data_IF_542361674743
#
_entry.id   IF_542361674743
#
_cell.length_a   1.000
_cell.length_b   1.000
_cell.length_c   1.000
_cell.angle_alpha   90.00
_cell.angle_beta   90.00
_cell.angle_gamma   90.00
#
_symmetry.space_group_name_H-M   'P 1'
#
loop_
_entity.id
_entity.type
_entity.pdbx_description
1 polymer ?
#
# COMPACT_ATOMS: atom_id res chain seq x y z
N UNK A 1 -24.64 7.01 -22.27
CA UNK A 1 -24.38 8.22 -23.02
C UNK A 1 -24.59 7.37 -24.45
N UNK A 2 -24.91 8.49 -25.25
CA UNK A 2 -25.61 7.59 -26.68
C UNK A 2 -24.34 7.85 -27.58
N UNK A 3 -24.25 6.87 -28.52
CA UNK A 3 -23.30 6.69 -30.02
C UNK A 3 -22.95 7.99 -30.69
N UNK A 4 -21.69 8.12 -31.10
CA UNK A 4 -21.10 9.29 -31.42
C UNK A 4 -20.45 8.61 -33.06
N UNK A 5 -21.45 7.60 -33.60
CA UNK A 5 -20.72 7.43 -35.20
C UNK A 5 -20.89 8.30 -36.23
N UNK A 6 -19.92 9.51 -36.20
CA UNK A 6 -20.49 10.18 -37.66
C UNK A 6 -18.82 10.85 -38.14
N UNK A 7 -17.80 10.35 -38.05
CA UNK A 7 -16.50 10.68 -38.41
C UNK A 7 -15.86 10.18 -39.60
N UNK A 8 -17.01 8.96 -40.01
CA UNK A 8 -15.97 8.01 -41.17
C UNK A 8 -16.66 8.32 -42.45
N UNK A 9 -17.89 8.79 -42.35
CA UNK A 9 -18.73 9.12 -43.59
C UNK A 9 -18.33 10.32 -44.65
N UNK A 10 -17.32 11.21 -43.99
CA UNK A 10 -17.04 12.54 -45.07
C UNK A 10 -15.86 12.16 -45.75
N UNK A 11 -15.30 11.50 -45.68
CA UNK A 11 -14.21 11.24 -46.77
C UNK A 11 -14.45 11.02 -47.76
N UNK A 12 -15.77 9.65 -47.86
CA UNK A 12 -15.78 8.99 -49.37
C UNK A 12 -16.78 9.74 -50.55
N UNK A 13 -17.31 10.16 -49.97
CA UNK A 13 -18.58 11.67 -50.91
C UNK A 13 -17.64 12.62 -51.21
N UNK A 14 -16.71 12.49 -50.65
CA UNK A 14 -16.27 13.99 -51.68
C UNK A 14 -15.94 13.50 -52.52
N UNK A 15 -14.59 12.04 -52.58
CA UNK A 15 -13.98 11.42 -54.26
C UNK A 15 -15.21 11.28 -55.22
N UNK A 16 -16.33 10.98 -54.81
CA UNK A 16 -17.32 10.16 -55.38
C UNK A 16 -17.98 11.56 -56.42
N UNK A 17 -18.05 12.55 -55.74
CA UNK A 17 -18.53 13.94 -56.22
C UNK A 17 -17.32 14.89 -56.84
N UNK A 18 -16.01 14.77 -56.78
CA UNK A 18 -14.81 15.25 -57.75
C UNK A 18 -14.83 14.23 -58.59
N UNK A 19 -15.16 12.61 -58.62
CA UNK A 19 -15.35 11.95 -60.42
C UNK A 19 -16.40 12.04 -60.93
N UNK A 20 -17.43 12.72 -60.47
CA UNK A 20 -19.26 13.46 -60.86
C UNK A 20 -19.00 14.47 -61.64
N UNK A 21 -18.00 15.36 -60.64
CA UNK A 21 -18.07 16.16 -61.62
C UNK A 21 -16.82 16.54 -63.02
N UNK A 22 -15.99 15.54 -62.76
CA UNK A 22 -15.20 15.46 -63.88
C UNK A 22 -15.35 14.94 -64.97
N UNK A 23 -16.47 14.13 -64.58
CA UNK A 23 -17.38 13.17 -66.01
C UNK A 23 -18.62 14.22 -66.66
N UNK A 24 -19.33 15.31 -65.69
CA UNK A 24 -20.21 16.00 -66.04
C UNK A 24 -19.82 17.55 -66.73
N UNK A 25 -18.53 17.78 -66.61
CA UNK A 25 -18.13 18.45 -67.41
C UNK A 25 -17.32 18.16 -68.87
N UNK A 26 -17.25 17.13 -69.38
CA UNK A 26 -16.66 16.25 -70.52
C UNK A 26 -17.64 16.14 -71.38
N UNK A 27 -18.81 15.92 -70.80
CA UNK A 27 -20.59 15.57 -71.37
C UNK A 27 -21.32 17.01 -72.55
N UNK A 28 -20.80 18.51 -71.76
CA UNK A 28 -21.41 19.62 -72.11
C UNK A 28 -21.10 20.06 -74.03
N UNK A 29 -20.59 19.01 -74.79
CA UNK A 29 -20.32 19.72 -76.18
C UNK A 29 -21.03 18.66 -77.01
N UNK A 30 -22.19 18.74 -77.14
CA UNK A 30 -22.96 18.30 -78.23
C UNK A 30 -24.28 19.14 -78.15
N UNK A 31 -23.97 20.08 -79.13
CA UNK A 31 -25.21 20.47 -80.58
C UNK A 31 -25.04 20.56 -81.68
N UNK A 32 -25.91 19.67 -82.53
CA UNK A 32 -26.07 18.92 -83.53
C UNK A 32 -25.89 20.40 -84.59
N UNK A 33 -24.81 20.64 -85.04
CA UNK A 33 -24.65 21.40 -86.27
C UNK A 33 -24.61 20.56 -87.13
N UNK A 34 -25.76 20.78 -88.46
CA UNK A 34 -24.98 20.02 -89.78
C UNK A 34 -23.93 20.38 -90.19
N UNK A 35 -22.94 19.55 -90.67
CA UNK A 35 -22.35 19.80 -91.66
C UNK A 35 -22.12 18.87 -92.87
N UNK A 36 -22.37 19.25 -94.22
CA UNK A 36 -22.04 18.40 -95.26
C UNK A 36 -21.13 17.19 -95.29
N UNK A 37 -21.74 16.15 -95.66
CA UNK A 37 -20.58 15.19 -95.90
C UNK A 37 -19.53 15.47 -97.08
N UNK A 38 -17.70 15.13 -96.83
CA UNK A 38 -17.23 14.88 -97.81
C UNK A 38 -16.99 13.20 -97.76
N UNK A 39 -16.96 12.81 -99.22
CA UNK A 39 -16.92 11.88 -99.27
C UNK A 39 -15.48 10.76 -98.12
N UNK A 40 -15.37 10.24 -97.55
CA UNK A 40 -14.40 9.28 -97.79
C UNK A 40 -14.91 7.95 -97.59
N UNK A 41 -14.33 7.46 -98.71
CA UNK A 41 -14.17 5.61 -99.02
C UNK A 41 -13.71 5.19 -97.79
N UNK A 42 -14.24 4.70 -96.51
CA UNK A 42 -13.92 3.45 -96.23
C UNK A 42 -13.96 2.27 -96.09
N UNK A 43 -13.05 1.70 -97.09
CA UNK A 43 -12.83 0.10 -97.45
C UNK A 43 -13.34 -0.62 -95.99
N UNK A 44 -13.70 -1.94 -96.59
CA UNK A 44 -13.77 -3.02 -95.38
C UNK A 44 -12.82 -3.35 -94.46
N UNK A 45 -11.34 -3.35 -94.80
CA UNK A 45 -10.22 -3.08 -93.97
C UNK A 45 -10.55 -2.03 -93.02
N UNK A 46 -11.16 -0.81 -92.81
CA UNK A 46 -11.00 0.20 -91.80
C UNK A 46 -11.75 -0.03 -90.69
N UNK A 47 -13.14 -0.92 -91.39
CA UNK A 47 -13.88 -1.13 -90.05
C UNK A 47 -13.57 -2.30 -89.46
N UNK A 48 -12.83 -3.31 -90.21
CA UNK A 48 -12.35 -4.40 -89.47
C UNK A 48 -11.42 -3.74 -88.53
N UNK A 49 -10.43 -2.96 -88.97
CA UNK A 49 -9.14 -2.43 -88.11
C UNK A 49 -9.96 -1.96 -86.71
N UNK A 50 -10.97 -0.76 -87.16
CA UNK A 50 -11.68 -0.44 -86.09
C UNK A 50 -12.45 -1.13 -85.21
N UNK A 51 -13.33 -2.25 -85.38
CA UNK A 51 -13.44 -3.47 -84.63
C UNK A 51 -12.11 -4.10 -83.61
N UNK A 52 -11.41 -4.33 -84.50
CA UNK A 52 -10.41 -5.34 -83.54
C UNK A 52 -9.42 -3.91 -82.18
N UNK A 53 -9.41 -2.99 -82.83
CA UNK A 53 -8.70 -2.11 -81.87
C UNK A 53 -9.76 -1.44 -80.88
N UNK A 54 -11.20 -1.44 -81.02
CA UNK A 54 -12.23 -1.38 -80.15
C UNK A 54 -12.48 -2.32 -79.04
N UNK A 55 -12.31 -3.68 -79.44
CA UNK A 55 -12.53 -5.17 -78.81
C UNK A 55 -10.92 -4.84 -77.94
N UNK A 56 -10.65 -4.48 -78.18
CA UNK A 56 -8.89 -4.56 -77.47
C UNK A 56 -8.96 -3.45 -76.45
N UNK A 57 -9.22 -2.42 -77.09
CA UNK A 57 -9.79 -1.31 -75.75
C UNK A 57 -10.67 -1.60 -74.62
N UNK A 58 -11.83 -2.34 -75.17
CA UNK A 58 -12.70 -2.55 -73.96
C UNK A 58 -12.03 -4.05 -73.32
N UNK A 59 -11.74 -4.88 -74.12
CA UNK A 59 -11.19 -5.71 -73.32
C UNK A 59 -10.10 -5.00 -72.31
N UNK A 60 -9.17 -4.26 -72.64
CA UNK A 60 -8.10 -4.02 -72.05
C UNK A 60 -8.42 -2.95 -70.55
N UNK A 61 -9.49 -2.41 -70.86
CA UNK A 61 -10.15 -1.57 -69.80
C UNK A 61 -11.02 -2.59 -68.63
N UNK A 62 -11.69 -3.74 -69.26
CA UNK A 62 -12.50 -4.18 -68.48
C UNK A 62 -10.80 -5.08 -67.47
N UNK A 63 -10.23 -5.84 -67.89
CA UNK A 63 -8.58 -6.07 -67.14
C UNK A 63 -8.51 -5.00 -66.29
N UNK A 64 -7.95 -3.61 -66.98
CA UNK A 64 -7.93 -2.68 -65.71
C UNK A 64 -8.84 -2.44 -64.46
N UNK A 65 -10.18 -3.05 -64.90
CA UNK A 65 -10.92 -2.79 -63.78
C UNK A 65 -10.91 -3.45 -63.19
N UNK A 66 -10.58 -4.72 -63.28
CA UNK A 66 -10.67 -6.20 -62.57
C UNK A 66 -9.36 -6.05 -62.28
N UNK A 67 -8.33 -5.76 -62.56
CA UNK A 67 -7.11 -5.69 -61.58
C UNK A 67 -7.32 -4.57 -60.81
N UNK A 68 -7.57 -3.41 -60.64
CA UNK A 68 -8.12 -2.58 -59.84
C UNK A 68 -8.84 -2.64 -58.32
N UNK A 69 -9.73 -3.82 -58.85
CA UNK A 69 -11.02 -4.26 -58.32
C UNK A 69 -10.21 -5.39 -57.28
N UNK A 70 -8.84 -6.15 -57.85
CA UNK A 70 -8.25 -7.51 -57.29
C UNK A 70 -7.40 -6.78 -55.89
N UNK A 71 -6.65 -5.58 -56.65
CA UNK A 71 -5.62 -4.62 -55.90
C UNK A 71 -6.09 -3.62 -54.59
N UNK A 72 -7.33 -3.38 -55.02
CA UNK A 72 -8.21 -2.74 -53.71
C UNK A 72 -9.16 -3.75 -52.58
N UNK A 73 -9.72 -5.01 -53.54
CA UNK A 73 -9.97 -5.78 -52.40
C UNK A 73 -8.69 -6.63 -51.31
N UNK A 74 -7.43 -6.89 -52.23
CA UNK A 74 -6.30 -7.25 -51.58
C UNK A 74 -5.99 -6.16 -50.41
N UNK A 75 -5.83 -4.92 -50.94
CA UNK A 75 -5.20 -3.81 -49.62
C UNK A 75 -6.39 -3.70 -48.66
N UNK A 76 -7.92 -3.68 -48.95
CA UNK A 76 -8.58 -4.22 -48.15
C UNK A 76 -8.40 -5.06 -46.90
N UNK A 77 -8.44 -6.37 -47.40
CA UNK A 77 -8.41 -7.67 -46.81
C UNK A 77 -6.88 -7.66 -45.74
N UNK A 78 -6.15 -6.73 -46.20
CA UNK A 78 -4.71 -6.63 -45.84
C UNK A 78 -4.59 -5.85 -44.41
N UNK A 79 -5.19 -4.83 -44.34
CA UNK A 79 -5.47 -3.80 -43.52
C UNK A 79 -6.52 -4.26 -42.62
N UNK A 80 -8.00 -4.79 -42.71
CA UNK A 80 -8.80 -5.29 -41.80
C UNK A 80 -7.68 -6.86 -41.07
N UNK A 81 -6.95 -7.68 -41.58
CA UNK A 81 -5.72 -8.33 -41.09
C UNK A 81 -5.33 -7.80 -40.00
N UNK A 82 -4.59 -6.77 -40.16
CA UNK A 82 -3.53 -5.64 -39.66
C UNK A 82 -4.17 -5.17 -38.30
N UNK A 83 -5.54 -4.29 -38.35
CA UNK A 83 -6.21 -4.34 -37.36
C UNK A 83 -6.82 -5.60 -36.18
N UNK A 84 -7.04 -6.37 -37.23
CA UNK A 84 -7.63 -7.83 -36.42
C UNK A 84 -6.07 -8.04 -35.29
N UNK A 85 -5.68 -8.26 -35.72
CA UNK A 85 -4.03 -8.63 -34.93
C UNK A 85 -3.94 -7.91 -34.24
N UNK A 86 -3.77 -6.33 -34.64
CA UNK A 86 -3.45 -5.58 -33.37
C UNK A 86 -4.90 -5.48 -32.50
N UNK A 87 -5.91 -5.36 -32.67
CA UNK A 87 -7.10 -5.53 -31.16
C UNK A 87 -6.96 -6.75 -30.51
N UNK A 88 -6.48 -8.13 -30.96
CA UNK A 88 -6.46 -9.19 -30.46
C UNK A 88 -5.39 -8.85 -29.54
N UNK A 89 -3.96 -8.19 -30.02
CA UNK A 89 -2.98 -7.76 -28.70
C UNK A 89 -3.73 -6.96 -28.06
N UNK A 90 -4.43 -6.41 -28.12
CA UNK A 90 -4.64 -4.87 -27.25
C UNK A 90 -5.64 -5.88 -25.77
N UNK A 91 -6.36 -7.10 -26.53
CA UNK A 91 -7.77 -7.27 -26.09
C UNK A 91 -6.85 -8.35 -24.94
N UNK A 92 -5.28 -8.87 -25.11
CA UNK A 92 -4.68 -9.90 -24.43
C UNK A 92 -3.78 -9.20 -23.53
N UNK A 93 -3.42 -8.17 -23.54
CA UNK A 93 -2.80 -7.15 -23.00
C UNK A 93 -3.91 -6.63 -21.74
N UNK A 94 -4.84 -6.31 -21.98
CA UNK A 94 -6.09 -5.98 -21.06
C UNK A 94 -6.71 -7.06 -20.47
N UNK A 95 -6.45 -8.00 -20.94
CA UNK A 95 -7.10 -9.11 -19.77
C UNK A 95 -5.94 -9.35 -18.72
N UNK A 96 -4.52 -9.34 -19.38
CA UNK A 96 -3.43 -9.94 -18.93
C UNK A 96 -3.38 -8.72 -17.26
N UNK A 97 -3.50 -7.44 -17.58
CA UNK A 97 -3.46 -6.32 -16.78
C UNK A 97 -4.65 -6.42 -15.58
N UNK A 98 -5.63 -6.82 -16.61
CA UNK A 98 -6.93 -7.28 -15.37
C UNK A 98 -6.68 -8.52 -14.49
N UNK A 99 -6.15 -9.30 -14.66
CA UNK A 99 -5.23 -10.59 -13.98
C UNK A 99 -4.70 -10.09 -12.75
N UNK A 100 -3.71 -9.34 -13.48
CA UNK A 100 -2.53 -8.61 -12.47
C UNK A 100 -2.98 -7.72 -11.22
N UNK A 101 -4.04 -7.02 -12.00
CA UNK A 101 -4.51 -6.27 -10.91
C UNK A 101 -5.22 -7.04 -9.72
N UNK A 102 -6.67 -8.27 -10.62
CA UNK A 102 -6.87 -8.68 -9.05
C UNK A 102 -6.35 -9.75 -8.46
N UNK A 103 -4.81 -9.83 -8.57
CA UNK A 103 -3.93 -10.88 -8.40
C UNK A 103 -3.51 -9.79 -7.14
N UNK A 104 -3.11 -8.19 -7.11
CA UNK A 104 -2.67 -7.28 -6.42
C UNK A 104 -3.44 -7.13 -5.52
N UNK A 105 -4.83 -6.99 -5.95
CA UNK A 105 -6.13 -6.74 -4.69
C UNK A 105 -6.58 -7.44 -3.93
N UNK A 106 -6.16 -8.85 -4.19
CA UNK A 106 -6.30 -10.09 -3.27
C UNK A 106 -5.20 -10.20 -2.11
N UNK A 107 -3.94 -9.91 -2.63
CA UNK A 107 -2.79 -9.76 -1.79
C UNK A 107 -2.93 -8.67 -1.03
N UNK A 108 -3.22 -7.59 -1.37
CA UNK A 108 -3.56 -6.29 -0.85
C UNK A 108 -4.76 -6.62 0.85
N UNK A 109 -5.68 -7.29 0.13
CA UNK A 109 -6.90 -7.72 1.18
C UNK A 109 -6.35 -8.51 2.33
N UNK A 110 -5.62 -9.46 1.69
CA UNK A 110 -4.93 -10.47 2.68
C UNK A 110 -3.97 -9.68 3.36
N UNK A 111 -2.66 -8.57 3.07
CA UNK A 111 -1.92 -8.19 3.67
C UNK A 111 -2.63 -6.66 5.02
N UNK A 112 -3.84 -6.39 4.00
CA UNK A 112 -4.83 -5.82 5.08
C UNK A 112 -5.64 -6.91 6.50
N UNK A 113 -6.09 -7.84 6.21
CA UNK A 113 -6.62 -8.43 7.26
C UNK A 113 -5.86 -9.56 8.27
N UNK A 114 -4.39 -9.38 7.98
CA UNK A 114 -3.10 -9.59 9.16
C UNK A 114 -3.36 -8.54 9.51
N UNK A 115 -2.96 -7.36 8.67
CA UNK A 115 -2.09 -6.13 9.76
C UNK A 115 -3.01 -5.78 11.05
N UNK A 116 -4.94 -5.80 10.32
CA UNK A 116 -5.94 -5.95 11.43
C UNK A 116 -5.85 -6.57 12.14
N UNK A 117 -5.61 -8.14 12.17
CA UNK A 117 -5.91 -9.26 12.91
C UNK A 117 -4.49 -9.12 14.03
N UNK A 118 -3.32 -8.77 13.25
CA UNK A 118 -2.07 -8.26 14.83
C UNK A 118 -2.89 -7.36 15.22
N UNK A 119 -3.19 -6.04 14.64
CA UNK A 119 -3.52 -4.17 15.61
C UNK A 119 -4.22 -4.59 16.45
N UNK A 120 -5.43 -5.63 16.34
CA UNK A 120 -6.21 -6.01 17.31
C UNK A 120 -5.81 -7.10 18.37
N UNK A 121 -5.06 -7.62 18.02
CA UNK A 121 -4.38 -8.58 19.36
C UNK A 121 -3.56 -7.73 20.09
N UNK A 122 -2.77 -6.77 19.56
CA UNK A 122 -2.09 -5.90 20.29
C UNK A 122 -2.91 -5.49 20.91
N UNK A 123 -4.10 -4.32 20.61
CA UNK A 123 -4.73 -3.65 21.16
C UNK A 123 -5.14 -4.30 22.40
N UNK A 124 -6.14 -5.58 22.27
CA UNK A 124 -6.53 -5.82 23.30
C UNK A 124 -5.10 -6.48 24.37
N UNK A 125 -4.47 -6.92 24.22
CA UNK A 125 -3.05 -7.27 25.05
C UNK A 125 -2.75 -6.07 25.84
N UNK A 126 -2.85 -4.49 24.64
CA UNK A 126 -2.64 -3.61 25.54
C UNK A 126 -3.75 -2.94 26.25
N UNK A 127 -4.94 -3.49 26.43
CA UNK A 127 -5.68 -3.27 26.89
C UNK A 127 -5.98 -4.31 28.30
N UNK A 128 -5.57 -5.32 28.18
CA UNK A 128 -5.39 -6.41 29.69
C UNK A 128 -4.28 -5.88 30.43
N UNK A 129 -2.96 -5.06 29.62
CA UNK A 129 -2.44 -5.09 30.86
C UNK A 129 -2.82 -3.81 31.19
N UNK A 130 -2.96 -2.85 30.56
CA UNK A 130 -3.92 -1.56 31.52
C UNK A 130 -4.71 -1.92 32.47
N UNK A 131 -5.40 -3.37 32.27
CA UNK A 131 -6.26 -2.93 33.32
C UNK A 131 -5.96 -3.61 34.69
N UNK A 132 -5.04 -4.75 34.34
CA UNK A 132 -4.29 -5.23 35.00
C UNK A 132 -3.30 -3.70 36.05
N UNK A 133 -2.72 -3.60 35.85
CA UNK A 133 -1.41 -2.35 36.16
C UNK A 133 -1.93 -1.30 37.02
N UNK A 134 -3.35 -0.47 36.51
CA UNK A 134 -4.16 0.12 36.53
C UNK A 134 -4.99 -0.05 38.13
N UNK A 135 -5.48 -1.56 38.08
CA UNK A 135 -6.28 -1.90 39.51
C UNK A 135 -5.47 -2.79 40.89
N UNK A 136 -3.82 -3.08 40.54
CA UNK A 136 -3.39 -3.82 41.25
C UNK A 136 -2.79 -2.13 42.52
N UNK A 137 -2.47 -2.51 43.39
CA UNK A 137 -1.95 -1.31 44.38
C UNK A 137 -0.59 -1.75 44.72
N UNK A 138 0.10 -2.50 43.78
CA UNK A 138 1.55 -2.59 43.42
C UNK A 138 2.18 -2.08 42.62
N UNK A 139 3.68 -1.99 42.66
CA UNK A 139 4.07 -1.38 41.61
C UNK A 139 4.73 -2.27 41.04
N UNK A 140 4.67 -2.14 39.86
CA UNK A 140 4.97 -2.69 38.67
C UNK A 140 6.03 -1.91 37.91
N UNK A 141 7.57 -2.03 37.28
CA UNK A 141 7.90 -1.27 37.16
C UNK A 141 8.98 -2.24 35.73
N UNK A 142 9.08 -1.18 34.75
CA UNK A 142 10.48 -1.86 33.63
C UNK A 142 11.40 -1.04 33.31
N UNK A 143 12.31 -1.07 33.49
CA UNK A 143 13.84 -0.05 33.44
C UNK A 143 14.83 -1.02 32.23
N UNK A 144 15.79 -0.22 31.91
CA UNK A 144 16.68 -0.42 31.41
C UNK A 144 17.53 -1.63 32.35
N UNK A 145 18.48 -2.22 31.98
CA UNK A 145 19.64 -2.75 32.56
C UNK A 145 20.07 -2.34 33.80
N UNK A 146 20.47 -1.26 32.88
CA UNK A 146 21.49 -0.14 33.65
C UNK A 146 21.02 0.72 34.81
N UNK A 147 19.79 0.69 34.88
CA UNK A 147 18.68 1.79 35.19
C UNK A 147 18.72 2.99 34.84
N UNK A 148 19.11 3.28 33.64
CA UNK A 148 19.10 4.80 33.38
C UNK A 148 18.01 5.17 31.88
N UNK A 149 16.96 4.53 31.97
CA UNK A 149 15.78 4.66 31.43
C UNK A 149 14.48 3.77 32.60
N UNK A 150 13.82 4.89 32.77
CA UNK A 150 12.37 4.02 32.85
C UNK A 150 11.84 3.47 31.58
N UNK A 151 11.07 2.54 31.77
CA UNK A 151 10.27 1.90 30.46
C UNK A 151 8.64 1.99 30.77
N UNK A 152 8.31 1.74 32.06
CA UNK A 152 6.93 1.96 32.45
C UNK A 152 7.27 1.80 33.78
N UNK A 153 6.14 2.45 34.83
CA UNK A 153 5.84 2.18 35.97
C UNK A 153 4.20 2.19 35.96
N UNK A 154 3.87 1.42 37.06
CA UNK A 154 2.41 1.61 37.39
C UNK A 154 1.42 3.06 38.52
N UNK A 155 0.53 3.12 37.80
CA UNK A 155 0.08 4.84 38.85
C UNK A 155 0.08 4.27 40.12
N UNK A 156 0.13 3.22 40.47
CA UNK A 156 0.43 2.63 42.41
C UNK A 156 1.77 3.22 43.00
N UNK A 157 3.09 3.62 41.96
CA UNK A 157 3.84 4.72 42.31
C UNK A 157 3.88 5.86 43.12
N UNK A 158 2.72 6.81 42.14
CA UNK A 158 2.23 7.68 42.78
C UNK A 158 1.22 7.80 43.85
N UNK A 159 0.16 6.32 44.21
CA UNK A 159 0.13 6.59 45.48
C UNK A 159 0.96 5.83 46.84
N UNK A 160 2.06 5.34 46.61
CA UNK A 160 2.97 5.05 47.58
C UNK A 160 4.12 5.79 47.78
N UNK A 161 4.38 6.33 46.59
CA UNK A 161 5.91 7.22 46.87
C UNK A 161 5.45 8.47 47.06
N UNK A 162 4.15 9.17 46.98
CA UNK A 162 3.69 10.47 46.89
C UNK A 162 4.74 11.85 45.74
N UNK A 163 4.78 10.94 44.49
CA UNK A 163 5.57 11.50 44.02
C UNK A 163 4.83 11.28 42.34
N UNK A 164 5.00 12.07 41.38
CA UNK A 164 4.43 11.94 40.09
C UNK A 164 5.18 10.85 39.39
N UNK A 165 4.47 10.30 38.87
CA UNK A 165 5.53 8.95 37.39
C UNK A 165 6.51 9.96 36.52
N UNK A 166 5.76 11.08 36.18
CA UNK A 166 6.56 11.85 34.64
C UNK A 166 7.47 12.14 35.74
N UNK A 167 7.76 12.87 36.95
CA UNK A 167 9.27 12.83 37.26
C UNK A 167 10.22 11.97 37.59
N UNK A 168 9.65 10.50 37.51
CA UNK A 168 10.47 9.41 37.61
C UNK A 168 10.72 8.84 36.57
N UNK A 169 10.04 9.37 35.32
CA UNK A 169 10.24 9.03 33.78
C UNK A 169 11.36 10.18 33.37
N UNK A 170 11.72 11.26 34.09
CA UNK A 170 12.58 12.35 33.55
C UNK A 170 13.52 12.14 34.28
N UNK A 171 13.67 11.38 35.55
CA UNK A 171 14.90 11.13 36.47
C UNK A 171 14.74 9.77 37.15
N UNK A 172 14.80 8.44 36.19
CA UNK A 172 14.81 7.00 37.05
C UNK A 172 15.28 6.75 38.25
N UNK A 173 16.56 8.03 38.85
CA UNK A 173 17.14 7.59 39.67
C UNK A 173 16.66 8.03 41.27
N UNK A 174 15.28 9.13 40.77
CA UNK A 174 14.81 10.85 41.69
C UNK A 174 14.27 9.66 43.22
N UNK A 175 13.73 8.44 43.23
CA UNK A 175 12.94 7.68 44.11
C UNK A 175 14.14 7.68 44.78
N UNK A 176 15.32 7.30 44.83
CA UNK A 176 16.67 6.87 46.11
C UNK A 176 16.40 8.00 47.07
N UNK A 177 16.20 9.31 46.57
CA UNK A 177 16.27 10.42 47.22
C UNK A 177 15.22 10.41 49.04
N UNK A 178 14.18 9.43 48.54
CA UNK A 178 13.59 8.90 49.41
C UNK A 178 14.15 7.80 49.99
N UNK A 179 15.08 7.22 49.79
CA UNK A 179 15.36 6.40 51.26
C UNK A 179 15.82 6.65 52.33
N UNK A 180 15.28 5.81 52.90
CA UNK A 180 15.79 6.54 54.34
C UNK A 180 17.27 6.13 54.69
N UNK A 181 18.03 6.84 55.06
CA UNK A 181 19.23 7.08 55.58
C UNK A 181 20.17 5.63 55.84
N UNK A 182 19.57 4.77 56.69
CA UNK A 182 19.94 3.68 57.25
C UNK A 182 20.38 2.52 55.63
N UNK A 183 19.26 2.45 54.98
CA UNK A 183 18.80 1.35 53.98
C UNK A 183 19.58 1.58 52.43
N UNK A 184 20.13 3.47 52.53
CA UNK A 184 20.88 3.74 51.21
C UNK A 184 22.31 2.65 50.80
N UNK A 185 22.78 2.13 51.83
CA UNK A 185 24.07 1.68 51.34
C UNK A 185 23.89 0.09 50.88
N UNK A 186 23.02 -0.51 51.98
CA UNK A 186 22.96 -1.92 51.53
C UNK A 186 21.78 -2.11 49.61
N UNK A 187 20.90 -0.91 49.69
CA UNK A 187 20.43 -0.77 48.57
C UNK A 187 21.29 -0.44 47.48
N UNK A 188 22.00 -0.02 47.44
CA UNK A 188 23.34 1.07 46.46
C UNK A 188 23.77 -0.66 46.12
N UNK A 189 24.44 -1.06 47.33
CA UNK A 189 25.12 -2.29 46.82
C UNK A 189 24.31 -3.56 46.66
N UNK A 190 23.10 -3.75 46.77
CA UNK A 190 22.42 -4.36 45.94
C UNK A 190 22.23 -4.27 44.33
N UNK A 191 21.81 -3.15 44.40
CA UNK A 191 22.12 -2.53 42.63
C UNK A 191 23.10 -2.51 42.27
N UNK A 192 24.15 -2.70 42.69
CA UNK A 192 25.54 -2.35 41.84
C UNK A 192 26.10 -4.03 41.52
N UNK A 193 25.26 -5.15 42.62
CA UNK A 193 25.13 -6.35 42.32
C UNK A 193 24.60 -6.91 40.82
N UNK A 194 23.73 -6.54 40.93
CA UNK A 194 22.06 -6.68 40.00
C UNK A 194 23.29 -6.44 38.71
N UNK A 195 23.77 -5.08 38.44
CA UNK A 195 24.62 -4.27 37.37
C UNK A 195 25.39 -5.50 36.98
N UNK A 196 26.56 -5.71 38.17
CA UNK A 196 27.70 -6.41 37.49
C UNK A 196 27.03 -7.74 37.26
N UNK A 197 26.19 -8.78 38.14
CA UNK A 197 26.23 -10.01 38.27
C UNK A 197 24.73 -10.20 37.75
N UNK A 198 24.02 -9.38 36.71
CA UNK A 198 22.83 -9.81 37.07
C UNK A 198 21.93 -10.79 37.72
N UNK A 199 22.11 -10.63 39.20
CA UNK A 199 21.47 -10.96 40.35
C UNK A 199 20.16 -10.64 40.39
N UNK A 200 19.05 -11.25 40.56
CA UNK A 200 17.71 -11.11 41.16
C UNK A 200 17.79 -10.20 42.68
N UNK A 201 17.20 -8.97 42.95
CA UNK A 201 17.39 -8.49 43.98
C UNK A 201 15.80 -8.55 44.78
N UNK A 202 16.10 -9.17 46.32
CA UNK A 202 15.12 -9.43 47.02
C UNK A 202 15.26 -8.24 48.40
N UNK A 203 14.46 -7.13 48.63
CA UNK A 203 14.64 -6.76 49.49
C UNK A 203 13.98 -5.87 50.38
N UNK A 204 13.62 -5.28 51.64
CA UNK A 204 12.44 -4.57 52.29
C UNK A 204 13.45 -3.11 52.73
N UNK A 205 13.13 -2.36 52.32
CA UNK A 205 13.92 -1.20 52.91
C UNK A 205 12.54 0.00 53.38
N UNK A 206 13.33 1.11 53.58
CA UNK A 206 12.25 1.92 54.10
C UNK A 206 12.40 3.18 52.96
N UNK A 207 10.87 3.55 52.85
CA UNK A 207 11.32 5.25 51.96
C UNK A 207 10.32 6.37 53.56
N UNK A 208 11.52 7.48 53.43
CA UNK A 208 10.38 8.98 53.93
C UNK A 208 9.86 9.66 53.10
N UNK A 209 8.62 9.67 53.11
CA UNK A 209 7.68 10.52 52.00
C UNK A 209 8.37 12.04 52.87
N UNK A 210 7.97 13.35 51.75
CA UNK A 210 8.19 14.45 51.88
C UNK A 210 7.16 15.17 52.87
N UNK A 211 6.56 14.22 53.61
CA UNK A 211 5.42 14.66 54.92
C UNK A 211 5.96 13.53 56.05
N UNK A 212 7.07 13.20 56.17
CA UNK A 212 8.07 12.58 57.17
C UNK A 212 7.69 11.46 57.54
N UNK A 213 6.38 10.56 56.98
CA UNK A 213 6.45 9.55 56.93
C UNK A 213 6.56 8.26 56.43
N UNK A 214 7.08 6.99 57.39
CA UNK A 214 7.68 6.01 57.07
C UNK A 214 7.29 5.22 56.54
N UNK A 215 7.69 4.35 55.72
CA UNK A 215 6.94 3.17 54.79
C UNK A 215 7.79 2.23 54.44
N UNK A 216 7.36 0.95 55.08
CA UNK A 216 8.27 0.01 54.46
C UNK A 216 7.76 -1.18 53.36
N UNK A 217 9.02 -0.77 52.12
CA UNK A 217 9.23 -1.31 51.23
C UNK A 217 9.67 -2.91 51.32
N UNK A 218 8.65 -3.70 50.09
CA UNK A 218 9.44 -4.88 49.57
C UNK A 218 9.80 -4.96 48.21
N UNK A 219 11.06 -5.12 47.77
CA UNK A 219 10.89 -5.13 46.75
C UNK A 219 11.53 -5.99 45.82
N UNK A 220 11.13 -6.92 44.78
CA UNK A 220 11.51 -7.67 44.13
C UNK A 220 12.06 -6.85 42.48
N UNK A 221 13.27 -7.55 41.98
CA UNK A 221 13.76 -7.21 40.93
C UNK A 221 14.50 -8.18 40.29
N UNK A 222 14.44 -8.52 38.91
CA UNK A 222 14.57 -9.87 38.05
C UNK A 222 15.04 -9.20 36.59
N UNK A 223 16.64 -9.26 36.29
CA UNK A 223 17.06 -9.24 35.06
C UNK A 223 16.30 -9.87 33.90
N UNK A 224 15.85 -8.83 32.48
CA UNK A 224 15.35 -9.90 31.71
C UNK A 224 16.24 -10.03 30.17
N UNK A 225 16.60 -10.73 29.75
CA UNK A 225 17.15 -11.35 28.24
C UNK A 225 16.27 -11.13 27.05
N UNK A 226 17.12 -10.40 26.24
CA UNK A 226 16.64 -10.45 24.82
C UNK A 226 16.82 -11.70 23.93
N UNK A 227 16.46 -11.81 22.86
CA UNK A 227 16.55 -12.95 22.15
C UNK A 227 17.91 -13.25 21.99
N UNK A 228 18.68 -12.64 21.78
CA UNK A 228 20.44 -12.61 21.16
C UNK A 228 20.50 -13.32 23.08
N UNK A 229 20.16 -13.57 24.08
CA UNK A 229 20.62 -13.67 25.40
C UNK A 229 21.21 -13.11 26.31
N UNK A 230 20.87 -11.35 25.83
CA UNK A 230 21.83 -10.36 26.59
C UNK A 230 20.66 -10.27 27.23
N UNK A 231 21.22 -9.16 29.03
CA UNK A 231 20.49 -8.63 29.67
C UNK A 231 20.57 -7.32 29.17
N UNK A 232 18.83 -6.80 28.89
CA UNK A 232 18.28 -5.64 28.42
C UNK A 232 17.48 -4.91 29.06
N UNK A 233 17.29 -5.57 30.17
CA UNK A 233 15.99 -5.33 31.29
C UNK A 233 16.18 -4.79 32.09
N UNK A 234 15.58 -4.68 32.87
CA UNK A 234 15.27 -5.14 34.86
C UNK A 234 13.64 -4.65 34.87
N UNK A 235 12.79 -6.12 35.41
CA UNK A 235 11.84 -5.47 35.78
C UNK A 235 11.56 -5.67 37.35
N UNK A 236 10.52 -5.43 37.99
CA UNK A 236 10.06 -5.58 38.91
C UNK A 236 8.61 -5.54 39.76
N UNK A 237 8.38 -6.15 41.37
CA UNK A 237 7.28 -5.37 41.77
C UNK A 237 8.07 -4.53 43.26
N UNK A 238 7.24 -3.84 43.63
CA UNK A 238 7.52 -3.15 45.22
C UNK A 238 5.97 -2.76 45.52
N UNK A 239 5.94 -3.88 46.94
CA UNK A 239 4.70 -4.07 47.34
C UNK A 239 5.30 -2.95 49.00
N UNK A 240 3.87 -2.33 49.32
CA UNK A 240 3.80 -1.38 50.46
C UNK A 240 3.71 -2.40 51.57
N UNK A 241 4.64 -2.68 52.57
CA UNK A 241 4.67 -3.77 53.78
C UNK A 241 3.95 -3.21 55.09
N UNK A 242 3.98 -1.75 55.08
CA UNK A 242 4.35 -1.32 56.44
C UNK A 242 2.80 -1.38 57.35
N UNK A 243 1.49 -2.19 56.99
CA UNK A 243 0.86 -2.49 57.67
C UNK A 243 1.16 -3.69 58.04
N UNK A 244 2.08 -4.80 57.74
CA UNK A 244 2.40 -5.72 57.88
C UNK A 244 3.23 -5.92 59.23
N UNK A 245 4.16 -4.71 58.42
CA UNK A 245 5.26 -4.56 60.06
C UNK A 245 4.55 -3.57 60.93
N UNK A 246 3.39 -3.07 61.30
CA UNK A 246 2.82 -2.68 62.03
C UNK A 246 2.55 -3.68 63.33
N UNK A 247 1.50 -4.56 62.38
CA UNK A 247 1.15 -6.33 63.00
C UNK A 247 2.28 -7.03 63.80
N UNK A 248 3.24 -6.77 62.62
CA UNK A 248 4.41 -7.67 63.53
C UNK A 248 4.90 -6.92 64.74
N UNK A 249 5.15 -5.87 64.54
CA UNK A 249 6.13 -5.25 66.20
C UNK A 249 4.77 -4.89 67.17
N UNK A 250 3.50 -4.80 67.04
CA UNK A 250 2.16 -5.26 67.64
C UNK A 250 2.17 -6.72 68.51
N UNK A 251 2.35 -7.24 67.45
CA UNK A 251 2.57 -8.87 68.51
C UNK A 251 4.04 -9.34 69.04
N UNK A 252 5.15 -8.34 68.26
CA UNK A 252 5.97 -8.47 69.74
C UNK A 252 6.11 -7.77 70.81
N UNK A 253 5.52 -6.85 70.84
CA UNK A 253 5.27 -5.75 72.28
C UNK A 253 4.25 -6.51 73.26
N UNK A 254 3.71 -7.06 72.80
CA UNK A 254 2.43 -7.94 73.60
C UNK A 254 2.68 -9.23 73.72
N UNK A 255 3.80 -9.81 73.89
CA UNK A 255 4.63 -10.78 74.25
C UNK A 255 5.85 -10.26 75.64
#
# INVERSE_FOLDING_TARGET
MRVNSSLGKQSTNSVLAQVGYYLRQKLHYFHPRRYLCPRLGLTIAGLTLFLSTFTSITISSLLFATLVYLVSERMRKNEVAKLSVSLSQLVSILAQQKQALQMTNQKLHQELWERQKTEQFLRESQQQFRQIAENIEEIFWIASFEFNQLLYVSPAYEKIFGRSCDLLYQDPTSWLELIHHQDRKRLKTALEIHKKKAQPINIKFRIVLPNGTVRWLWSQTFPVKNQQNKFYRSTGVVVDITQQKQAEAEMYQSK
#
